data_IF_354791222824
#
_entry.id   IF_354791222824
#
_cell.length_a   1.000
_cell.length_b   1.000
_cell.length_c   1.000
_cell.angle_alpha   90.00
_cell.angle_beta   90.00
_cell.angle_gamma   90.00
#
_symmetry.space_group_name_H-M   'P 1'
#
loop_
_entity.id
_entity.type
_entity.pdbx_description
1 polymer ?
#
# COMPACT_ATOMS: atom_id res chain seq x y z
N UNK A 1 -2.17 -22.09 -0.83
CA UNK A 1 -1.19 -21.26 0.22
C UNK A 1 0.06 -20.80 -0.54
N UNK A 2 0.28 -19.66 -0.42
CA UNK A 2 1.75 -19.14 -1.12
C UNK A 2 2.92 -19.96 0.18
N UNK A 3 3.59 -20.58 -0.42
CA UNK A 3 4.52 -21.08 0.18
C UNK A 3 5.82 -19.82 0.18
N UNK A 4 5.95 -18.70 1.43
CA UNK A 4 6.72 -17.82 1.51
C UNK A 4 8.34 -18.48 1.83
N UNK A 5 8.72 -20.00 2.33
CA UNK A 5 9.68 -20.23 2.20
C UNK A 5 10.45 -20.34 1.03
N UNK A 6 9.72 -21.21 -0.39
CA UNK A 6 10.40 -21.67 -1.23
C UNK A 6 10.49 -19.53 -1.95
N UNK A 7 10.03 -18.80 -1.90
CA UNK A 7 10.03 -17.54 -2.50
C UNK A 7 11.50 -17.05 -1.75
N UNK A 8 11.54 -17.00 -0.70
CA UNK A 8 12.54 -16.62 0.63
C UNK A 8 13.80 -17.18 0.42
N UNK A 9 13.75 -18.33 -0.39
CA UNK A 9 15.28 -19.22 -0.43
C UNK A 9 16.03 -18.61 -2.05
N UNK A 10 14.55 -18.42 -3.20
CA UNK A 10 14.86 -17.90 -4.38
C UNK A 10 15.42 -16.94 -4.38
N UNK A 11 15.11 -15.95 -3.41
CA UNK A 11 15.16 -14.43 -3.70
C UNK A 11 17.02 -14.83 -3.10
N UNK A 12 16.45 -14.98 -1.69
CA UNK A 12 18.54 -15.44 -1.25
C UNK A 12 19.50 -15.93 -1.98
N UNK A 13 19.02 -17.12 -3.15
CA UNK A 13 20.02 -17.30 -3.99
C UNK A 13 20.33 -16.18 -5.28
N UNK A 14 19.35 -15.37 -5.27
CA UNK A 14 19.44 -14.30 -6.25
C UNK A 14 20.11 -13.32 -5.56
N UNK A 15 20.18 -13.05 -4.61
CA UNK A 15 20.74 -12.09 -3.93
C UNK A 15 22.27 -12.33 -3.09
N UNK A 16 22.63 -13.86 -3.17
CA UNK A 16 24.15 -14.13 -2.90
C UNK A 16 24.69 -13.91 -4.61
N UNK A 17 24.14 -14.17 -5.67
CA UNK A 17 24.82 -14.02 -6.74
C UNK A 17 25.33 -13.15 -6.98
N UNK A 18 24.62 -11.37 -6.57
CA UNK A 18 25.36 -10.12 -6.20
C UNK A 18 25.55 -9.77 -5.01
N UNK A 19 26.10 -10.56 -4.08
CA UNK A 19 27.63 -10.40 -3.01
C UNK A 19 26.57 -9.38 -1.94
N UNK A 20 24.94 -10.16 -1.98
CA UNK A 20 23.84 -9.94 -0.85
C UNK A 20 23.86 -11.21 -0.21
N UNK A 21 23.71 -11.12 1.49
CA UNK A 21 23.17 -11.94 2.48
C UNK A 21 21.89 -11.63 2.42
N UNK A 22 21.00 -12.55 3.19
CA UNK A 22 19.89 -12.67 3.08
C UNK A 22 19.85 -13.56 3.61
N UNK A 23 18.90 -13.70 4.79
CA UNK A 23 18.15 -14.30 5.70
C UNK A 23 16.83 -14.99 5.41
N UNK A 24 17.14 -16.12 5.14
CA UNK A 24 15.61 -16.81 4.42
C UNK A 24 14.16 -17.35 4.80
N UNK A 25 15.03 -17.03 6.75
CA UNK A 25 13.95 -17.58 7.39
C UNK A 25 13.04 -15.57 8.20
N UNK A 26 13.89 -15.31 8.56
CA UNK A 26 13.74 -14.04 8.41
C UNK A 26 13.15 -13.23 7.31
N UNK A 27 13.05 -13.82 5.88
CA UNK A 27 12.32 -12.80 4.93
C UNK A 27 10.96 -13.84 4.93
N UNK A 28 11.02 -14.70 5.01
CA UNK A 28 9.61 -15.92 4.94
C UNK A 28 8.62 -15.03 5.87
N UNK A 29 9.29 -15.15 7.19
CA UNK A 29 8.32 -14.43 8.31
C UNK A 29 7.80 -13.14 7.99
N UNK A 30 8.51 -12.33 7.89
CA UNK A 30 7.77 -11.17 6.97
C UNK A 30 6.96 -10.82 5.57
N UNK A 31 7.82 -11.83 5.30
CA UNK A 31 6.48 -12.08 3.80
C UNK A 31 5.26 -12.53 4.32
N UNK A 32 5.08 -13.31 5.08
CA UNK A 32 4.18 -13.72 5.93
C UNK A 32 3.04 -12.83 6.42
N UNK A 33 4.14 -12.05 7.44
CA UNK A 33 3.00 -11.03 8.21
C UNK A 33 2.56 -10.12 7.54
N UNK A 34 2.99 -9.49 6.26
CA UNK A 34 3.01 -8.73 5.03
C UNK A 34 2.04 -9.29 4.24
N UNK A 35 1.94 -10.61 4.24
CA UNK A 35 0.63 -10.93 3.39
C UNK A 35 -0.51 -10.99 4.09
N UNK A 36 -0.61 -11.37 5.88
CA UNK A 36 -1.29 -11.26 6.44
C UNK A 36 -2.17 -9.70 6.57
N UNK A 37 -1.52 -8.55 6.96
CA UNK A 37 -1.37 -7.42 7.32
C UNK A 37 -2.40 -7.18 5.69
N UNK A 38 -1.75 -7.06 4.63
CA UNK A 38 -2.63 -7.12 3.22
C UNK A 38 -4.13 -7.71 3.20
N UNK A 39 -4.19 -8.65 3.73
CA UNK A 39 -5.55 -9.19 3.74
C UNK A 39 -6.74 -8.33 4.60
N UNK A 40 -5.54 -8.21 6.16
CA UNK A 40 -6.38 -7.58 6.85
C UNK A 40 -6.90 -6.34 6.28
N UNK A 41 -6.00 -5.45 5.70
CA UNK A 41 -6.34 -4.27 4.67
C UNK A 41 -7.44 -4.48 3.72
N UNK A 42 -7.43 -5.61 3.10
CA UNK A 42 -8.40 -6.09 2.32
C UNK A 42 -9.87 -6.07 2.51
N UNK A 43 -9.69 -6.85 4.05
CA UNK A 43 -10.93 -7.19 4.00
C UNK A 43 -11.72 -5.66 5.03
N UNK A 44 -11.14 -4.95 5.61
CA UNK A 44 -11.46 -3.72 6.33
C UNK A 44 -11.87 -2.72 4.89
N UNK A 45 -11.30 -2.50 4.10
CA UNK A 45 -11.16 -1.40 3.28
C UNK A 45 -12.28 -2.13 1.87
N UNK A 46 -12.74 -3.11 2.34
CA UNK A 46 -13.76 -4.20 1.30
C UNK A 46 -15.20 -3.55 1.83
N UNK A 47 -15.34 -2.88 2.96
CA UNK A 47 -16.84 -2.25 3.44
C UNK A 47 -16.95 -0.95 3.15
N UNK A 48 -18.04 -0.06 3.12
CA UNK A 48 -18.50 0.86 2.80
C UNK A 48 -17.79 1.73 3.60
N UNK A 49 -17.58 1.49 4.95
CA UNK A 49 -16.89 2.86 5.98
C UNK A 49 -15.41 2.70 5.64
N UNK A 50 -14.66 1.26 5.06
CA UNK A 50 -13.37 1.60 4.88
C UNK A 50 -13.13 2.09 3.23
N UNK A 51 -14.36 1.85 2.64
CA UNK A 51 -14.22 2.90 1.46
C UNK A 51 -13.89 4.59 1.70
N UNK A 52 -14.90 4.74 2.39
CA UNK A 52 -15.25 6.19 2.82
C UNK A 52 -13.43 6.89 3.59
N UNK A 53 -13.12 5.99 4.38
CA UNK A 53 -11.75 6.31 5.11
C UNK A 53 -10.62 6.23 3.66
N UNK A 54 -11.04 5.59 3.17
CA UNK A 54 -9.69 5.15 1.79
C UNK A 54 -10.01 6.74 0.91
N UNK A 55 -11.29 7.10 0.69
CA UNK A 55 -11.07 8.64 0.03
C UNK A 55 -10.52 9.65 0.87
N UNK A 56 -11.49 9.31 2.20
CA UNK A 56 -10.59 10.85 2.98
C UNK A 56 -9.05 10.17 3.00
N UNK A 57 -8.36 9.23 2.79
CA UNK A 57 -6.75 9.45 2.68
C UNK A 57 -6.93 10.04 1.39
N UNK A 58 -7.38 9.76 0.44
CA UNK A 58 -7.25 10.18 -0.88
C UNK A 58 -7.27 11.82 -1.01
N UNK A 59 -8.78 12.22 -0.79
CA UNK A 59 -8.54 13.92 -0.54
C UNK A 59 -7.23 14.37 0.30
N UNK A 60 -7.70 14.13 1.36
CA UNK A 60 -6.34 15.09 2.56
C UNK A 60 -5.14 14.43 2.25
N UNK A 61 -4.66 13.49 1.55
CA UNK A 61 -3.28 13.56 0.84
C UNK A 61 -2.98 14.42 -0.26
N UNK A 62 -4.06 14.78 -1.08
CA UNK A 62 -4.02 15.43 -2.33
C UNK A 62 -3.48 14.17 -3.73
N UNK A 63 -4.34 13.27 -3.39
CA UNK A 63 -3.77 12.14 -4.31
C UNK A 63 -4.07 12.78 -5.79
N UNK A 64 -5.20 13.70 -5.79
CA UNK A 64 -4.99 13.84 -7.55
C UNK A 64 -5.27 14.70 -7.99
N UNK A 65 -4.62 15.94 -6.42
CA UNK A 65 -4.36 17.31 -6.25
C UNK A 65 -2.89 17.52 -5.98
N UNK A 66 -2.61 18.94 -7.08
CA UNK A 66 -1.21 19.29 -6.52
C UNK A 66 -1.33 20.69 -5.64
N UNK A 67 -1.52 20.83 -4.02
CA UNK A 67 -1.98 21.25 -3.54
C UNK A 67 -0.20 21.96 -3.36
N UNK A 68 0.07 23.68 -3.21
CA UNK A 68 1.09 23.86 -2.72
C UNK A 68 1.34 24.28 -1.20
N UNK A 69 2.51 23.14 -0.09
CA UNK A 69 2.50 23.31 0.69
C UNK A 69 4.12 24.13 1.08
N UNK A 70 3.87 24.93 1.79
CA UNK A 70 4.99 25.28 2.06
C UNK A 70 5.62 24.79 3.34
N UNK A 71 5.19 24.18 4.15
CA UNK A 71 4.91 23.40 5.50
C UNK A 71 5.80 21.97 5.16
N UNK A 72 6.69 21.51 5.41
CA UNK A 72 7.63 20.45 5.44
C UNK A 72 7.18 19.79 6.40
N UNK A 73 6.12 19.22 7.57
CA UNK A 73 5.44 18.54 8.50
C UNK A 73 4.50 18.42 7.57
N UNK A 74 3.46 19.35 7.20
CA UNK A 74 2.24 19.32 6.42
C UNK A 74 2.42 18.37 5.19
N UNK A 75 3.68 19.12 4.42
CA UNK A 75 3.64 17.82 2.41
C UNK A 75 4.48 16.62 3.53
N UNK A 76 5.24 15.88 4.21
CA UNK A 76 5.52 14.76 4.61
C UNK A 76 4.44 13.91 5.13
N UNK A 77 3.29 15.04 5.92
CA UNK A 77 2.31 13.85 6.34
C UNK A 77 1.10 13.86 5.24
N UNK A 78 0.99 14.83 3.72
CA UNK A 78 0.10 14.62 2.78
C UNK A 78 0.52 13.36 2.29
N UNK A 79 1.80 13.81 2.16
CA UNK A 79 2.77 12.12 1.34
C UNK A 79 2.71 10.82 2.21
N UNK A 80 2.02 11.02 3.26
CA UNK A 80 2.30 9.67 4.15
C UNK A 80 1.25 9.41 3.98
N UNK A 81 0.02 9.69 3.68
CA UNK A 81 -1.54 9.66 3.34
C UNK A 81 -1.63 9.24 1.66
N UNK A 82 -0.98 10.38 1.09
CA UNK A 82 -1.25 9.51 -0.22
C UNK A 82 -0.13 7.94 -1.04
N UNK A 83 1.29 7.38 -0.24
CA UNK A 83 1.22 6.21 -0.11
C UNK A 83 0.65 5.72 0.32
N UNK A 84 -0.23 5.86 2.01
CA UNK A 84 -1.35 4.66 2.06
C UNK A 84 -2.44 4.68 1.25
N UNK A 85 -3.05 5.29 0.91
CA UNK A 85 -4.01 5.19 -0.10
C UNK A 85 -4.42 4.43 -1.14
N UNK A 86 -2.53 4.92 -2.23
CA UNK A 86 -1.77 4.03 -3.10
C UNK A 86 -1.91 2.34 -2.78
N UNK A 87 -1.05 2.55 -1.80
CA UNK A 87 -0.75 0.85 -1.10
C UNK A 87 -2.16 -0.02 -0.69
N UNK A 88 -3.15 0.37 0.02
CA UNK A 88 -4.71 -0.04 -0.22
C UNK A 88 -5.01 -0.01 -1.40
N UNK A 89 -5.22 0.85 -1.91
CA UNK A 89 -5.63 0.77 -3.25
C UNK A 89 -5.31 0.02 -4.27
N UNK A 90 -4.17 -0.04 -4.44
CA UNK A 90 -3.63 -1.37 -5.11
C UNK A 90 -3.75 -2.39 -4.49
N UNK A 91 -3.85 -2.90 -3.32
CA UNK A 91 -4.08 -4.29 -2.63
C UNK A 91 -5.71 -4.75 -2.54
N UNK A 92 -6.77 -3.62 -2.56
CA UNK A 92 -7.70 -4.00 -3.66
C UNK A 92 -8.24 -4.34 -5.09
N UNK A 93 -7.09 -4.42 -5.75
CA UNK A 93 -6.98 -4.39 -6.98
C UNK A 93 -7.64 -3.47 -7.98
N UNK A 94 -7.83 -2.19 -7.22
CA UNK A 94 -8.30 -0.83 -7.82
C UNK A 94 -7.69 -0.05 -9.20
N UNK A 95 -7.99 -0.09 -10.50
CA UNK A 95 -7.06 0.75 -11.22
C UNK A 95 -7.58 2.04 -11.39
N UNK A 96 -6.89 2.78 -12.25
CA UNK A 96 -6.87 4.24 -12.07
C UNK A 96 -8.09 4.73 -12.30
N UNK A 97 -9.17 4.51 -13.22
CA UNK A 97 -10.46 4.78 -13.35
C UNK A 97 -11.43 4.71 -12.40
N UNK A 98 -11.41 3.42 -11.41
CA UNK A 98 -11.72 3.10 -10.27
C UNK A 98 -11.81 4.15 -9.08
N UNK A 99 -10.28 4.52 -9.25
CA UNK A 99 -9.79 5.75 -7.95
C UNK A 99 -10.58 6.73 -8.35
N UNK A 100 -10.27 7.37 -9.98
CA UNK A 100 -11.15 8.27 -10.74
C UNK A 100 -12.27 8.57 -10.11
N UNK A 101 -13.36 7.71 -10.19
CA UNK A 101 -15.10 7.71 -10.17
C UNK A 101 -14.96 7.89 -8.37
N UNK A 102 -14.42 7.20 -7.85
CA UNK A 102 -14.48 6.99 -6.20
C UNK A 102 -14.06 8.48 -5.88
N UNK A 103 -13.06 9.42 -6.24
CA UNK A 103 -12.46 10.94 -5.96
C UNK A 103 -13.52 11.93 -6.30
N UNK A 104 -14.64 11.34 -7.41
CA UNK A 104 -15.19 12.20 -7.69
C UNK A 104 -16.73 12.41 -6.99
N UNK A 105 -16.90 11.58 -6.18
CA UNK A 105 -18.29 11.61 -5.67
C UNK A 105 -17.97 12.30 -4.64
N UNK A 106 -17.40 12.70 -3.94
CA UNK A 106 -17.29 13.75 -2.99
C UNK A 106 -17.31 15.39 -3.54
N UNK A 107 -16.92 15.64 -4.32
CA UNK A 107 -17.10 16.99 -5.30
C UNK A 107 -18.38 17.35 -5.56
N UNK A 108 -19.86 16.52 -5.17
CA UNK A 108 -21.13 17.46 -4.97
C UNK A 108 -21.43 17.75 -3.87
#
# INVERSE_FOLDING_TARGET
>A
MIDFKAIAEKIKNTALGRGYTVDPVVLAERLEEDEKRLRSYKSVFATEAGKEVLIDLMVEGGLLSSPEIDDALKLAHCEGKRAMAVRIASSLGLNFEQIVQMYSIEKE
#
